data_IF_271156860621
#
_entry.id   IF_271156860621
#
_cell.length_a   1.000
_cell.length_b   1.000
_cell.length_c   1.000
_cell.angle_alpha   90.00
_cell.angle_beta   90.00
_cell.angle_gamma   90.00
#
_symmetry.space_group_name_H-M   'P 1'
#
loop_
_entity.id
_entity.type
_entity.pdbx_description
1 polymer ?
#
# COMPACT_ATOMS: atom_id res chain seq x y z
N UNK A 1 25.37 4.47 -6.22
CA UNK A 1 24.58 5.20 -5.38
C UNK A 1 23.08 4.83 -4.73
N UNK A 2 22.39 4.02 -4.26
CA UNK A 2 21.16 3.88 -4.36
C UNK A 2 20.65 5.13 -3.59
N UNK A 3 19.37 5.53 -4.07
CA UNK A 3 18.59 6.71 -3.75
C UNK A 3 17.69 6.17 -2.56
N UNK A 4 17.10 7.38 -2.28
CA UNK A 4 15.89 7.22 -1.21
C UNK A 4 14.39 8.07 -1.98
N UNK A 5 13.53 7.08 -2.38
CA UNK A 5 12.45 7.48 -2.32
C UNK A 5 11.27 7.50 -1.04
N UNK A 6 11.08 8.88 -1.13
CA UNK A 6 9.98 8.86 0.91
C UNK A 6 8.97 9.45 0.28
N UNK A 7 8.33 8.52 1.66
CA UNK A 7 6.87 8.55 0.96
C UNK A 7 5.99 8.62 2.15
N UNK A 8 4.57 9.54 2.34
CA UNK A 8 3.55 9.92 3.64
C UNK A 8 2.62 9.44 3.35
N UNK A 9 1.95 8.11 3.97
CA UNK A 9 0.83 7.82 3.72
C UNK A 9 0.18 7.66 5.01
N UNK A 10 -1.04 8.42 5.35
CA UNK A 10 -1.89 8.90 6.43
C UNK A 10 -0.72 9.27 7.81
N UNK A 11 -0.11 9.80 7.47
CA UNK A 11 1.34 10.57 8.37
C UNK A 11 2.08 9.58 8.96
N UNK A 12 2.24 8.28 7.64
CA UNK A 12 2.84 7.14 7.94
C UNK A 12 3.80 6.95 6.98
N UNK A 13 5.49 7.35 7.48
CA UNK A 13 6.60 7.01 6.25
C UNK A 13 6.93 5.91 6.38
N UNK A 14 7.15 5.92 4.76
CA UNK A 14 8.21 4.60 4.39
C UNK A 14 9.02 4.86 2.94
N UNK A 15 9.77 4.44 2.71
CA UNK A 15 10.95 4.81 1.78
C UNK A 15 10.73 3.29 0.63
N UNK A 16 11.52 3.70 -0.39
CA UNK A 16 12.25 2.72 -1.41
C UNK A 16 13.40 3.32 -1.81
N UNK A 17 14.27 2.60 -1.64
CA UNK A 17 15.42 2.50 -2.25
C UNK A 17 15.72 1.76 -3.84
N UNK A 18 15.91 2.75 -4.78
CA UNK A 18 15.96 2.59 -6.08
C UNK A 18 17.50 2.89 -6.38
N UNK A 19 17.93 2.50 -7.30
CA UNK A 19 18.84 2.99 -8.40
C UNK A 19 18.78 4.26 -8.86
N UNK A 20 17.27 4.51 -9.12
CA UNK A 20 16.96 5.72 -10.45
C UNK A 20 15.54 6.24 -9.95
N UNK A 21 15.77 7.25 -9.35
CA UNK A 21 14.48 7.80 -8.81
C UNK A 21 13.43 8.28 -9.74
N UNK A 22 13.59 8.53 -11.05
CA UNK A 22 13.06 9.59 -11.85
C UNK A 22 12.31 7.96 -12.83
N UNK A 23 12.83 6.88 -13.33
CA UNK A 23 12.41 5.33 -13.57
C UNK A 23 11.56 5.13 -12.30
N UNK A 24 11.34 5.12 -11.33
CA UNK A 24 10.67 4.59 -10.31
C UNK A 24 9.90 5.60 -9.73
N UNK A 25 9.74 6.87 -9.81
CA UNK A 25 9.04 7.37 -9.75
C UNK A 25 8.29 7.54 -11.00
N UNK A 26 8.30 7.13 -12.11
CA UNK A 26 7.64 6.77 -13.71
C UNK A 26 7.06 5.94 -13.52
N UNK A 27 6.82 5.06 -13.02
CA UNK A 27 6.14 3.49 -13.06
C UNK A 27 5.19 3.31 -11.34
N UNK A 28 4.90 4.62 -10.63
CA UNK A 28 4.51 4.62 -9.43
C UNK A 28 3.65 5.88 -9.69
N UNK A 29 3.19 6.30 -10.33
CA UNK A 29 2.40 8.22 -10.58
C UNK A 29 1.33 8.23 -9.78
N UNK A 30 0.90 7.15 -9.25
CA UNK A 30 -0.52 6.72 -7.80
C UNK A 30 0.37 7.54 -6.53
N UNK A 31 1.68 7.21 -6.34
CA UNK A 31 2.65 7.54 -5.24
C UNK A 31 2.79 9.24 -5.13
N UNK A 32 2.65 10.17 -6.57
CA UNK A 32 3.32 11.32 -6.46
C UNK A 32 2.60 12.30 -5.61
N UNK A 33 1.33 12.29 -5.04
CA UNK A 33 0.71 12.91 -3.81
C UNK A 33 1.16 12.84 -2.64
N UNK A 34 1.85 11.82 -2.27
CA UNK A 34 2.19 11.34 -1.30
C UNK A 34 3.89 11.01 -0.84
N UNK A 35 4.69 12.01 -1.82
CA UNK A 35 5.84 11.70 -2.13
C UNK A 35 6.21 13.01 -1.41
N UNK A 36 7.03 12.98 -0.28
CA UNK A 36 8.15 13.79 0.58
C UNK A 36 9.66 14.19 0.80
N UNK A 37 9.82 15.53 0.42
CA UNK A 37 11.03 15.58 0.02
C UNK A 37 12.20 16.23 1.19
N UNK A 38 11.48 16.22 2.25
CA UNK A 38 12.20 17.01 3.74
C UNK A 38 11.52 16.29 4.90
N UNK A 39 11.62 15.10 5.02
CA UNK A 39 10.85 14.73 6.19
C UNK A 39 12.16 14.93 7.01
N UNK A 40 11.73 15.44 8.50
CA UNK A 40 12.48 15.63 9.63
C UNK A 40 12.60 14.27 10.41
N UNK A 41 12.49 13.00 10.14
CA UNK A 41 12.38 12.14 10.76
C UNK A 41 12.99 11.01 9.66
N UNK A 42 13.45 9.64 10.27
CA UNK A 42 13.94 8.46 9.48
C UNK A 42 13.05 7.49 10.17
N UNK A 43 12.42 7.74 10.87
CA UNK A 43 11.39 6.63 11.58
C UNK A 43 10.29 6.16 10.30
N UNK A 44 10.41 5.36 9.52
CA UNK A 44 10.14 4.69 8.65
C UNK A 44 9.36 3.04 9.49
N UNK A 45 8.05 3.35 8.91
CA UNK A 45 7.59 1.75 9.07
C UNK A 45 8.44 0.64 8.66
N UNK A 46 8.99 0.97 7.30
CA UNK A 46 9.65 0.38 6.51
C UNK A 46 10.16 0.71 5.43
N UNK A 47 11.48 0.19 4.81
CA UNK A 47 12.20 0.44 3.84
C UNK A 47 11.91 -0.43 2.81
N UNK A 48 12.18 0.19 1.51
CA UNK A 48 12.07 -1.22 0.87
C UNK A 48 13.14 -1.76 -0.29
N UNK A 49 13.58 -2.45 -0.69
CA UNK A 49 15.37 -2.80 -1.49
C UNK A 49 14.52 -3.95 -2.58
N UNK A 50 15.09 -3.08 -3.82
CA UNK A 50 14.68 -4.28 -5.18
C UNK A 50 16.13 -4.87 -5.40
N UNK A 51 16.21 -5.85 -6.37
CA UNK A 51 17.35 -6.66 -6.95
C UNK A 51 18.27 -7.71 -5.55
N UNK A 52 17.23 -8.18 -5.35
CA UNK A 52 17.70 -9.07 -4.00
C UNK A 52 16.72 -10.56 -4.49
N UNK A 53 17.82 -11.68 -4.40
CA UNK A 53 17.09 -12.65 -4.64
C UNK A 53 16.05 -12.89 -3.32
N UNK A 54 14.65 -13.56 -3.59
CA UNK A 54 14.24 -13.93 -2.77
C UNK A 54 13.64 -15.56 -3.03
N UNK A 55 14.16 -16.45 -1.79
CA UNK A 55 13.56 -17.86 -2.45
C UNK A 55 12.40 -18.20 -1.73
N UNK A 56 11.61 -18.87 -2.29
CA UNK A 56 10.15 -19.64 -1.45
C UNK A 56 10.66 -20.71 -0.65
N UNK A 57 10.39 -20.68 0.76
CA UNK A 57 10.33 -21.64 1.25
C UNK A 57 10.15 -23.08 0.97
N UNK A 58 10.73 -24.06 1.14
CA UNK A 58 10.48 -25.64 0.77
C UNK A 58 9.03 -26.55 1.58
N UNK A 59 8.03 -25.84 2.16
CA UNK A 59 7.11 -25.99 3.02
C UNK A 59 5.57 -25.22 2.17
N UNK A 60 4.62 -25.97 2.09
CA UNK A 60 3.33 -25.23 1.62
C UNK A 60 3.16 -23.96 2.03
N UNK A 61 2.11 -23.01 1.39
CA UNK A 61 2.54 -21.97 1.64
C UNK A 61 1.03 -22.05 3.18
N UNK A 62 1.08 -20.84 4.13
CA UNK A 62 0.22 -20.71 5.20
C UNK A 62 -1.22 -20.11 4.49
N UNK A 63 -1.51 -19.51 3.35
CA UNK A 63 -2.49 -18.80 2.43
C UNK A 63 -1.93 -18.89 1.28
N UNK A 64 -3.45 -19.04 0.31
CA UNK A 64 -3.18 -19.01 -0.87
C UNK A 64 -4.17 -17.71 -1.49
N UNK A 65 -4.41 -16.87 -2.14
CA UNK A 65 -5.44 -16.26 -2.76
C UNK A 65 -4.83 -15.83 -3.84
N UNK A 66 -6.51 -15.64 -4.70
CA UNK A 66 -6.63 -14.85 -5.75
C UNK A 66 -7.11 -13.96 -5.56
N UNK A 67 -6.79 -12.88 -6.45
CA UNK A 67 -7.82 -11.62 -6.59
C UNK A 67 -6.95 -10.80 -7.77
N UNK A 68 -8.63 -10.52 -8.38
CA UNK A 68 -8.34 -10.14 -9.72
C UNK A 68 -7.50 -10.15 -10.94
N UNK A 69 -7.07 -11.99 -11.09
CA UNK A 69 -6.16 -12.20 -11.78
C UNK A 69 -4.77 -12.50 -11.52
N UNK A 70 -4.62 -12.25 -10.22
CA UNK A 70 -3.09 -12.45 -9.61
C UNK A 70 -3.52 -13.41 -8.45
N UNK A 71 -2.58 -14.74 -8.16
CA UNK A 71 -2.55 -15.29 -7.75
C UNK A 71 -1.04 -14.88 -6.64
N UNK A 72 -1.76 -14.69 -4.91
CA UNK A 72 -0.63 -14.51 -4.18
C UNK A 72 -0.51 -15.92 -2.94
N UNK A 73 0.46 -16.09 -2.93
CA UNK A 73 1.05 -17.15 -1.58
C UNK A 73 1.90 -16.64 -0.61
N UNK A 74 1.12 -16.70 0.96
CA UNK A 74 2.17 -16.06 1.82
C UNK A 74 2.62 -17.20 2.69
N UNK A 75 3.80 -16.98 2.91
CA UNK A 75 4.88 -17.77 3.69
C UNK A 75 5.47 -17.68 5.23
N UNK A 76 4.94 -17.48 6.16
CA UNK A 76 6.00 -17.70 7.39
C UNK A 76 6.38 -18.25 7.81
N UNK A 77 7.89 -18.26 8.63
CA UNK A 77 8.63 -18.44 9.31
C UNK A 77 8.94 -17.50 10.85
N UNK A 78 9.96 -18.14 11.58
CA UNK A 78 10.75 -17.35 12.48
C UNK A 78 11.60 -16.43 12.14
N UNK A 79 11.73 -16.30 11.16
CA UNK A 79 12.37 -15.36 10.34
C UNK A 79 11.74 -14.03 9.48
N UNK A 80 10.72 -14.28 9.10
CA UNK A 80 9.44 -13.36 8.63
C UNK A 80 8.50 -13.88 7.55
N UNK A 81 8.72 -13.11 6.96
CA UNK A 81 7.09 -13.33 5.78
C UNK A 81 7.83 -12.99 4.76
N UNK A 82 7.65 -14.20 3.91
CA UNK A 82 8.02 -14.17 2.23
C UNK A 82 6.47 -14.62 1.38
N UNK A 83 6.32 -13.52 0.89
CA UNK A 83 5.02 -13.36 -0.12
C UNK A 83 5.37 -13.99 -1.79
N UNK A 84 5.01 -14.77 -2.41
CA UNK A 84 4.72 -14.46 -3.91
C UNK A 84 3.53 -13.99 -4.40
N UNK A 85 3.56 -13.38 -5.69
CA UNK A 85 3.15 -12.62 -6.39
C UNK A 85 3.14 -13.22 -7.80
N UNK A 86 1.88 -14.26 -8.47
CA UNK A 86 2.11 -14.08 -9.25
C UNK A 86 0.72 -13.46 -10.94
N UNK A 87 1.39 -12.91 -11.92
CA UNK A 87 0.30 -12.88 -12.67
C UNK A 87 0.63 -13.18 -14.19
N UNK A 88 0.10 -14.01 -14.78
CA UNK A 88 0.34 -14.94 -16.10
C UNK A 88 1.53 -15.24 -15.74
N UNK A 89 2.75 -15.66 -16.97
CA UNK A 89 3.80 -16.25 -16.29
C UNK A 89 4.49 -15.38 -15.86
N UNK A 90 4.50 -14.06 -15.48
CA UNK A 90 5.34 -13.61 -14.56
C UNK A 90 4.96 -13.73 -12.31
N UNK A 91 6.16 -14.00 -11.75
CA UNK A 91 6.34 -14.42 -10.56
C UNK A 91 7.14 -13.65 -9.98
N UNK A 92 6.85 -12.54 -8.87
CA UNK A 92 8.32 -11.56 -8.40
C UNK A 92 7.56 -11.85 -6.75
N UNK A 93 8.30 -11.75 -5.78
CA UNK A 93 9.01 -11.71 -4.37
C UNK A 93 9.01 -11.03 -3.60
N UNK A 94 8.90 -11.18 -2.63
CA UNK A 94 9.22 -10.41 -1.29
C UNK A 94 8.99 -11.02 -0.20
N UNK A 95 10.52 -10.91 0.70
CA UNK A 95 10.41 -11.15 1.60
C UNK A 95 10.75 -9.92 3.51
N UNK A 96 9.39 -9.88 3.87
CA UNK A 96 9.92 -9.05 5.45
C UNK A 96 10.00 -10.14 6.42
N UNK A 97 11.17 -9.15 6.99
CA UNK A 97 11.18 -9.83 7.94
C UNK A 97 10.79 -9.45 9.43
N UNK A 98 10.92 -10.44 10.87
CA UNK A 98 9.80 -10.13 11.75
C UNK A 98 9.74 -8.55 12.52
N UNK A 99 10.72 -7.94 12.14
CA UNK A 99 10.68 -6.38 12.96
C UNK A 99 9.98 -5.74 11.08
N UNK A 100 10.27 -6.23 10.51
CA UNK A 100 9.53 -5.36 9.23
C UNK A 100 9.96 -4.23 8.21
N UNK A 101 10.96 -4.51 9.18
CA UNK A 101 11.72 -2.50 8.70
C UNK A 101 12.85 -2.18 7.81
N UNK A 102 13.12 -3.87 7.47
CA UNK A 102 14.00 -4.03 5.56
C UNK A 102 13.61 -4.75 4.92
N UNK A 103 12.64 -4.34 4.19
CA UNK A 103 11.69 -5.13 3.10
C UNK A 103 12.39 -5.46 1.86
N UNK A 104 12.71 -6.67 1.52
CA UNK A 104 13.46 -6.80 -0.04
C UNK A 104 12.82 -7.67 -0.87
N UNK A 105 12.79 -7.22 -2.36
CA UNK A 105 12.18 -7.81 -3.42
C UNK A 105 13.02 -8.34 -4.40
N UNK A 106 12.70 -9.07 -5.20
CA UNK A 106 13.54 -9.40 -6.98
C UNK A 106 13.37 -8.78 -7.81
N UNK A 107 12.12 -7.20 -7.83
CA UNK A 107 11.66 -6.18 -8.75
C UNK A 107 13.01 -5.20 -8.69
N UNK A 108 12.76 -4.80 -9.98
CA UNK A 108 14.50 -3.57 -10.42
C UNK A 108 14.09 -2.22 -9.96
N UNK A 109 12.69 -2.10 -9.91
CA UNK A 109 11.79 -0.73 -9.78
C UNK A 109 12.21 0.05 -10.47
N UNK A 110 12.43 -0.34 -12.37
CA UNK A 110 12.64 0.76 -13.54
C UNK A 110 11.90 0.07 -14.36
N UNK A 111 11.51 -1.22 -14.68
CA UNK A 111 10.77 -1.70 -15.51
C UNK A 111 9.24 -1.68 -15.33
N UNK A 112 8.64 -1.06 -16.18
CA UNK A 112 7.13 -0.41 -16.40
C UNK A 112 6.18 -1.95 -16.06
N UNK A 113 6.86 -2.90 -16.48
CA UNK A 113 5.77 -3.70 -15.95
C UNK A 113 6.10 -4.23 -14.85
N UNK A 114 6.89 -4.15 -14.12
CA UNK A 114 6.82 -3.96 -12.45
C UNK A 114 5.83 -3.52 -11.56
N UNK A 115 5.59 -2.53 -12.02
CA UNK A 115 4.36 -1.38 -11.48
C UNK A 115 3.09 -2.05 -11.04
N UNK A 116 2.54 -2.62 -10.81
CA UNK A 116 1.70 -4.08 -10.44
C UNK A 116 2.05 -4.54 -9.45
N UNK A 117 3.07 -5.34 -9.39
CA UNK A 117 3.86 -5.76 -8.34
C UNK A 117 4.43 -5.02 -7.32
N UNK A 118 5.32 -3.95 -7.36
CA UNK A 118 5.54 -3.36 -6.70
C UNK A 118 4.03 -2.52 -5.95
N UNK A 119 3.38 -1.64 -7.05
CA UNK A 119 1.80 -1.57 -5.68
C UNK A 119 1.21 -2.61 -4.88
N UNK A 120 1.63 -3.93 -5.18
CA UNK A 120 0.76 -4.83 -4.60
C UNK A 120 1.74 -5.29 -2.99
N UNK A 121 3.42 -5.43 -3.12
CA UNK A 121 3.79 -5.51 -2.12
C UNK A 121 3.93 -3.95 -1.13
N UNK A 122 4.18 -2.87 -1.82
CA UNK A 122 3.51 -1.38 -0.98
C UNK A 122 2.75 -1.46 -0.07
N UNK A 123 1.63 -1.82 -1.10
CA UNK A 123 0.03 -1.82 -0.38
C UNK A 123 0.02 -2.79 0.61
N UNK A 124 0.48 -4.31 0.59
CA UNK A 124 0.66 -5.01 1.68
C UNK A 124 1.78 -4.81 2.87
N UNK A 125 2.91 -4.14 2.52
CA UNK A 125 3.61 -3.94 3.67
C UNK A 125 3.42 -2.86 4.80
N UNK A 126 3.03 -1.47 3.93
CA UNK A 126 2.13 -0.55 4.44
C UNK A 126 0.94 -1.14 5.49
N UNK A 127 0.18 -2.10 4.40
CA UNK A 127 -0.84 -2.28 5.56
C UNK A 127 -1.06 -3.46 6.32
N UNK A 128 -0.27 -4.06 6.59
CA UNK A 128 1.11 -5.07 8.12
C UNK A 128 1.04 -4.19 9.29
N UNK A 129 2.13 -3.62 8.43
CA UNK A 129 3.33 -2.27 9.08
C UNK A 129 2.47 -1.14 10.39
N UNK A 130 1.30 -0.52 9.37
CA UNK A 130 0.42 0.56 9.80
C UNK A 130 -0.46 -0.14 10.84
N UNK A 131 -0.73 -1.40 11.07
CA UNK A 131 -1.87 -1.90 11.67
C UNK A 131 -0.42 -1.82 13.12
N UNK A 132 0.58 -2.46 13.21
CA UNK A 132 1.30 -2.84 14.17
C UNK A 132 1.87 -1.64 14.87
N UNK A 133 2.18 -0.36 14.15
CA UNK A 133 3.00 0.91 14.88
C UNK A 133 1.96 1.60 15.03
N UNK A 134 0.73 1.87 14.39
CA UNK A 134 -0.36 2.93 14.52
C UNK A 134 -1.60 3.40 14.45
N UNK A 135 -1.86 2.32 14.93
CA UNK A 135 -3.59 1.79 14.87
C UNK A 135 -4.47 2.64 13.71
N UNK A 136 -3.69 2.06 12.58
CA UNK A 136 -4.08 2.32 10.84
C UNK A 136 -4.26 1.31 10.90
N UNK A 137 -6.06 1.60 9.94
CA UNK A 137 -6.71 -0.34 9.31
C UNK A 137 -6.94 0.80 7.95
N UNK A 138 -6.88 -0.13 7.16
CA UNK A 138 -7.39 -0.57 5.61
C UNK A 138 -8.75 -1.20 5.97
N UNK A 139 -9.99 -0.58 5.40
CA UNK A 139 -11.50 -1.38 5.34
C UNK A 139 -11.83 -1.10 4.06
N UNK A 140 -12.61 -1.92 3.44
CA UNK A 140 -13.64 -2.09 1.82
C UNK A 140 -14.40 -1.05 2.28
N UNK A 141 -14.40 0.21 1.43
CA UNK A 141 -15.25 1.46 1.35
C UNK A 141 -15.15 2.48 0.02
N UNK A 142 -16.00 3.40 0.26
CA UNK A 142 -16.02 4.19 -0.77
C UNK A 142 -16.05 5.52 0.01
N UNK A 143 -15.42 6.60 -0.07
CA UNK A 143 -15.55 7.77 0.75
C UNK A 143 -15.50 9.10 0.20
N UNK A 144 -16.56 9.79 0.60
CA UNK A 144 -17.02 11.30 -0.16
C UNK A 144 -16.24 12.04 1.03
N UNK A 145 -15.84 13.30 1.10
CA UNK A 145 -15.84 14.58 1.82
C UNK A 145 -15.76 15.80 1.59
N UNK A 146 -16.32 16.38 2.67
CA UNK A 146 -17.19 17.72 2.30
C UNK A 146 -16.47 18.44 3.51
N UNK A 147 -16.50 19.57 3.50
CA UNK A 147 -15.95 20.88 4.63
C UNK A 147 -15.02 19.89 5.92
N UNK A 148 -13.97 18.87 5.55
CA UNK A 148 -13.13 18.55 6.15
C UNK A 148 -13.51 17.36 6.95
N UNK A 149 -14.69 17.00 6.34
CA UNK A 149 -15.54 15.86 7.21
C UNK A 149 -16.06 14.24 5.87
N UNK A 150 -15.41 13.56 6.62
CA UNK A 150 -15.65 12.24 5.36
C UNK A 150 -16.96 11.57 6.28
N UNK A 151 -17.85 11.28 4.75
CA UNK A 151 -18.41 9.83 4.94
C UNK A 151 -17.95 8.69 4.42
N UNK A 152 -18.13 7.51 5.06
CA UNK A 152 -17.77 6.65 5.06
C UNK A 152 -18.95 5.54 4.33
N UNK A 153 -19.02 5.08 3.37
CA UNK A 153 -19.75 4.09 2.71
C UNK A 153 -19.50 2.59 2.55
N UNK A 154 -19.97 1.84 3.96
CA UNK A 154 -19.87 0.67 3.89
C UNK A 154 -20.76 -0.39 3.34
N UNK A 155 -20.74 -1.51 3.39
CA UNK A 155 -21.29 -2.62 2.62
C UNK A 155 -20.97 -3.44 1.95
N UNK A 156 -21.58 -5.04 1.34
CA UNK A 156 -21.33 -6.03 0.51
C UNK A 156 -20.08 -5.44 -0.51
N UNK A 157 -19.65 -5.79 -1.34
CA UNK A 157 -19.37 -5.83 -3.03
C UNK A 157 -20.80 -6.13 -3.63
N UNK A 158 -20.88 -4.50 -4.69
CA UNK A 158 -22.09 -4.47 -5.41
C UNK A 158 -22.99 -3.86 -4.80
N UNK A 159 -22.90 -3.30 -3.65
CA UNK A 159 -24.57 -2.84 -3.29
C UNK A 159 -23.92 -1.40 -3.22
N UNK A 160 -23.79 -1.02 -4.15
CA UNK A 160 -24.02 0.45 -4.91
C UNK A 160 -22.63 1.72 -3.76
N UNK A 161 -21.64 1.27 -3.11
CA UNK A 161 -21.03 2.07 -2.55
C UNK A 161 -20.17 3.04 -3.01
N UNK A 162 -19.40 2.73 -4.43
CA UNK A 162 -18.75 3.80 -5.43
C UNK A 162 -20.16 4.64 -5.62
N UNK A 163 -21.47 3.79 -6.16
CA UNK A 163 -22.57 4.56 -6.66
C UNK A 163 -22.82 5.76 -6.00
N UNK A 164 -23.06 5.69 -4.44
CA UNK A 164 -23.05 6.49 -3.83
C UNK A 164 -22.38 8.08 -3.45
N UNK A 165 -20.93 7.37 -3.72
CA UNK A 165 -19.66 8.75 -3.63
C UNK A 165 -19.72 9.46 -5.26
N UNK A 166 -20.08 8.11 -5.88
CA UNK A 166 -20.20 9.39 -7.61
C UNK A 166 -21.63 10.24 -7.64
N UNK A 167 -22.82 9.73 -6.67
CA UNK A 167 -24.09 10.62 -6.79
C UNK A 167 -23.83 11.57 -5.95
N UNK A 168 -23.08 11.49 -4.52
CA UNK A 168 -22.84 12.70 -3.90
C UNK A 168 -21.85 13.54 -4.54
N UNK A 169 -20.49 13.58 -5.82
CA UNK A 169 -20.01 13.99 -6.58
C UNK A 169 -21.23 14.85 -7.80
N UNK A 170 -22.05 14.21 -7.95
CA UNK A 170 -22.73 14.72 -9.00
C UNK A 170 -24.07 15.92 -8.31
N UNK A 171 -24.47 15.67 -7.50
CA UNK A 171 -25.87 16.23 -6.78
C UNK A 171 -25.25 17.31 -5.32
N UNK A 172 -24.37 16.92 -4.62
CA UNK A 172 -24.29 17.99 -3.37
C UNK A 172 -22.92 18.95 -4.06
N UNK A 173 -22.97 19.73 -3.46
CA UNK A 173 -21.69 20.75 -3.82
C UNK A 173 -20.41 20.60 -2.90
N UNK A 174 -19.49 21.37 -3.91
CA UNK A 174 -18.37 21.05 -3.08
C UNK A 174 -17.88 19.70 -2.46
N UNK A 175 -18.21 18.44 -3.04
CA UNK A 175 -18.26 17.55 -2.30
C UNK A 175 -17.02 16.98 -3.10
N UNK A 176 -16.19 16.08 -2.41
CA UNK A 176 -14.73 15.72 -3.39
C UNK A 176 -15.06 13.86 -3.32
N UNK A 177 -14.33 13.23 -3.56
CA UNK A 177 -14.14 11.61 -3.74
C UNK A 177 -12.86 11.70 -3.03
N UNK A 178 -12.80 11.39 -1.69
CA UNK A 178 -10.98 11.14 -1.22
C UNK A 178 -10.82 9.85 -1.35
N UNK A 179 -11.59 8.83 -1.33
CA UNK A 179 -10.80 7.48 -1.63
C UNK A 179 -12.21 6.47 -2.12
N UNK A 180 -11.47 5.57 -3.00
CA UNK A 180 -12.89 4.22 -3.29
C UNK A 180 -11.77 3.02 -2.92
N UNK A 181 -13.05 2.30 -2.41
CA UNK A 181 -12.19 0.84 -2.58
C UNK A 181 -11.25 0.44 -1.47
N UNK A 182 -10.32 1.62 -0.66
CA UNK A 182 -9.62 0.70 0.01
C UNK A 182 -8.79 2.23 1.34
N UNK A 183 -9.81 2.86 1.78
CA UNK A 183 -9.85 4.31 2.71
C UNK A 183 -8.43 3.44 3.81
N UNK A 184 -8.19 4.85 4.60
CA UNK A 184 -7.08 4.25 5.74
C UNK A 184 -7.95 4.58 6.59
N UNK A 185 -8.32 4.18 7.49
CA UNK A 185 -8.67 4.63 9.03
C UNK A 185 -7.48 4.42 9.83
N UNK A 186 -7.45 5.86 10.61
CA UNK A 186 -6.08 5.92 11.95
C UNK A 186 -7.19 6.86 12.97
N UNK A 187 -7.16 5.59 13.87
CA UNK A 187 -7.00 6.53 15.50
C UNK A 187 -6.09 7.08 16.48
N UNK A 188 -6.73 8.07 16.82
CA UNK A 188 -5.46 8.63 17.69
C UNK A 188 -6.34 8.73 19.20
N UNK A 189 -5.58 8.92 19.92
CA UNK A 189 -6.23 8.78 21.46
C UNK A 189 -7.50 9.79 22.34
N UNK A 190 -6.80 10.78 21.64
CA UNK A 190 -7.82 12.55 21.86
C UNK A 190 -8.11 12.93 21.02
N UNK A 191 -7.96 12.47 19.54
CA UNK A 191 -8.43 13.45 18.60
C UNK A 191 -9.48 12.52 17.80
N UNK A 192 -10.56 12.77 17.02
CA UNK A 192 -11.32 12.39 16.17
C UNK A 192 -10.46 11.54 15.20
N UNK A 193 -11.53 10.34 15.04
CA UNK A 193 -11.12 9.24 13.96
C UNK A 193 -11.01 10.06 12.31
N UNK A 194 -9.67 10.08 12.03
CA UNK A 194 -9.13 10.72 10.57
C UNK A 194 -9.11 9.37 9.53
N UNK A 195 -9.73 9.67 8.17
CA UNK A 195 -9.85 9.41 6.84
C UNK A 195 -8.90 9.83 6.05
N UNK A 196 -8.06 9.19 5.06
CA UNK A 196 -7.07 9.13 4.30
C UNK A 196 -7.27 8.06 2.95
N UNK A 197 -6.75 9.16 1.77
CA UNK A 197 -6.56 8.56 0.59
C UNK A 197 -5.42 7.89 0.58
N UNK A 198 -5.52 6.21 -0.12
CA UNK A 198 -4.62 5.60 -0.43
C UNK A 198 -4.11 5.62 -1.55
N UNK A 199 -2.73 5.68 -1.54
CA UNK A 199 -2.12 5.45 -3.23
C UNK A 199 -2.21 4.29 -4.06
N UNK A 200 -2.79 2.99 -3.71
CA UNK A 200 -3.17 1.86 -4.38
C UNK A 200 -4.17 1.83 -5.33
#
# INVERSE_FOLDING_TARGET
MNEKLKYSVAGHLFCIETPDRARTTGIMPNYTPFRVENSSGDDFLFSLRGHREVHLPEFPPDDTMEWNGVDYRVYHSPEGMVVSMKQGEKEHRFFAPADWKEVVCDLSFTDKNEAVFLNSFLRLAFGVTSILANRTIKIHASVTELNGKALVFLGKSGTGKSTHSRLWREFVPDCTLLNDDEPLIRVFEDEPVRVYGAPW
#
